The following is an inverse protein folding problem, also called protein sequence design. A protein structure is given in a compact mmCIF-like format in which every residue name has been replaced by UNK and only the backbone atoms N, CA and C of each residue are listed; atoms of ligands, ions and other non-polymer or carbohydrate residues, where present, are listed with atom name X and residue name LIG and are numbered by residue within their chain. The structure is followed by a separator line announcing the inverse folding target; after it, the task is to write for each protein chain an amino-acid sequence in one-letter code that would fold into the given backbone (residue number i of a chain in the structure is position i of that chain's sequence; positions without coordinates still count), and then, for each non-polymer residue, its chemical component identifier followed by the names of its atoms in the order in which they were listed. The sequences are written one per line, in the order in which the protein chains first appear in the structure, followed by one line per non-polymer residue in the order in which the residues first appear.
data_IF_281283592439
#
_entry.id   IF_281283592439
#
_cell.length_a   1.000
_cell.length_b   1.000
_cell.length_c   1.000
_cell.angle_alpha   90.00
_cell.angle_beta   90.00
_cell.angle_gamma   90.00
#
_symmetry.space_group_name_H-M   'P 1'
#
loop_
_entity.id
_entity.type
_entity.pdbx_description
1 polymer ?
#
# COMPACT_ATOMS: atom_id res chain seq x y z
N UNK A 1 -1.82 -21.33 12.62
CA UNK A 1 -2.38 -21.13 12.05
C UNK A 1 -2.63 -19.95 10.67
N UNK A 2 -1.70 -19.19 10.51
CA UNK A 2 -1.11 -18.32 9.47
C UNK A 2 -0.95 -19.14 8.25
N UNK A 3 -0.13 -20.37 8.17
CA UNK A 3 -0.38 -21.23 7.01
C UNK A 3 -1.37 -21.95 6.90
N UNK A 4 -2.12 -22.19 7.60
CA UNK A 4 -3.68 -22.97 6.70
C UNK A 4 -4.39 -21.98 6.24
N UNK A 5 -4.56 -20.14 7.10
CA UNK A 5 -5.07 -19.26 6.04
C UNK A 5 -4.59 -19.18 4.74
N UNK A 6 -2.84 -19.07 4.83
CA UNK A 6 -2.42 -19.50 3.30
C UNK A 6 -2.42 -20.17 2.41
N UNK A 7 -2.84 -21.58 2.90
CA UNK A 7 -3.31 -22.49 2.18
C UNK A 7 -4.97 -22.60 1.47
N UNK A 8 -5.80 -22.16 2.31
CA UNK A 8 -7.08 -21.68 1.71
C UNK A 8 -6.87 -20.44 0.88
N UNK A 9 -6.03 -19.36 1.14
CA UNK A 9 -5.93 -18.06 0.18
C UNK A 9 -5.19 -18.92 -1.25
N UNK A 10 -4.91 -19.54 -1.21
CA UNK A 10 -4.03 -19.98 -2.29
C UNK A 10 -5.44 -21.19 -3.58
N UNK A 11 -6.48 -21.96 -2.68
CA UNK A 11 -7.31 -22.72 -2.79
C UNK A 11 -8.65 -21.85 -3.38
N UNK A 12 -8.53 -20.87 -2.62
CA UNK A 12 -9.64 -19.27 -3.29
C UNK A 12 -9.54 -18.71 -4.41
N UNK A 13 -7.86 -18.51 -4.94
CA UNK A 13 -7.49 -18.16 -5.88
C UNK A 13 -7.70 -18.90 -7.16
N UNK A 14 -7.04 -19.77 -6.94
CA UNK A 14 -7.45 -21.19 -7.73
C UNK A 14 -8.94 -20.89 -8.20
N UNK A 15 -9.51 -21.68 -7.12
CA UNK A 15 -11.09 -22.12 -7.33
C UNK A 15 -11.86 -21.01 -7.79
N UNK A 16 -11.33 -19.81 -7.73
CA UNK A 16 -11.99 -18.96 -8.59
C UNK A 16 -11.92 -18.19 -9.75
N UNK A 17 -11.01 -18.92 -10.54
CA UNK A 17 -10.68 -18.71 -11.93
C UNK A 17 -9.37 -17.68 -11.78
N UNK A 18 -9.07 -16.97 -10.82
CA UNK A 18 -7.74 -16.34 -10.82
C UNK A 18 -6.32 -16.34 -10.74
N UNK A 19 -6.58 -17.80 -10.96
CA UNK A 19 -4.79 -18.55 -11.45
C UNK A 19 -5.90 -19.81 -11.92
N UNK A 20 -5.11 -19.56 -12.84
CA UNK A 20 -5.00 -20.88 -13.77
C UNK A 20 -3.91 -22.04 -13.87
N UNK A 21 -3.52 -22.76 -13.39
CA UNK A 21 -2.68 -23.90 -13.39
C UNK A 21 -2.14 -24.30 -14.24
N UNK A 22 -2.93 -24.16 -15.70
CA UNK A 22 -2.34 -24.76 -16.95
C UNK A 22 -1.67 -23.56 -17.80
N UNK A 23 -1.43 -22.15 -16.80
CA UNK A 23 -1.24 -20.90 -17.09
C UNK A 23 -1.84 -20.60 -18.59
N UNK A 24 -3.60 -21.14 -19.29
CA UNK A 24 -3.92 -20.28 -20.24
C UNK A 24 -4.42 -18.74 -19.60
N UNK A 25 -5.00 -18.01 -20.58
CA UNK A 25 -4.84 -15.98 -20.04
C UNK A 25 -6.57 -16.87 -19.42
N UNK A 26 -6.62 -16.42 -17.88
CA UNK A 26 -7.93 -16.31 -16.98
C UNK A 26 -8.62 -15.09 -17.60
N UNK A 27 -9.23 -14.61 -17.04
CA UNK A 27 -10.17 -13.40 -17.45
C UNK A 27 -9.35 -12.57 -16.49
N UNK A 28 -8.71 -12.65 -15.56
CA UNK A 28 -7.67 -11.45 -15.21
C UNK A 28 -6.49 -11.16 -16.07
N UNK A 29 -6.09 -12.16 -16.76
CA UNK A 29 -5.16 -12.18 -17.53
C UNK A 29 -5.48 -11.23 -18.98
N UNK A 30 -6.65 -11.49 -19.23
CA UNK A 30 -7.38 -10.50 -20.41
C UNK A 30 -7.78 -9.41 -20.18
N UNK A 31 -7.79 -8.77 -18.78
CA UNK A 31 -7.80 -7.49 -18.20
C UNK A 31 -6.57 -6.60 -18.33
N UNK A 32 -5.84 -7.65 -17.83
CA UNK A 32 -4.48 -7.33 -17.58
C UNK A 32 -3.27 -6.50 -18.66
N UNK A 33 -3.54 -7.46 -19.21
CA UNK A 33 -2.88 -7.60 -20.72
C UNK A 33 -3.17 -6.38 -21.51
N UNK A 34 -4.39 -5.64 -21.34
CA UNK A 34 -4.66 -4.40 -21.52
C UNK A 34 -4.54 -3.47 -20.63
N UNK A 35 -3.74 -3.38 -20.10
CA UNK A 35 -3.49 -2.12 -18.79
C UNK A 35 -1.92 -2.34 -18.82
N UNK A 36 -1.13 -3.59 -19.16
CA UNK A 36 0.16 -3.50 -18.49
C UNK A 36 0.64 -5.08 -19.81
N UNK A 37 1.68 -5.28 -19.58
CA UNK A 37 2.47 -6.57 -20.42
C UNK A 37 1.65 -7.83 -19.66
N UNK A 38 2.08 -8.28 -21.19
CA UNK A 38 2.08 -9.83 -20.99
C UNK A 38 1.20 -10.78 -19.45
N UNK A 39 1.37 -10.49 -18.49
CA UNK A 39 0.86 -11.01 -17.03
C UNK A 39 0.36 -10.13 -15.97
N UNK A 40 -0.71 -10.23 -15.52
CA UNK A 40 -1.23 -9.43 -14.09
C UNK A 40 -0.07 -9.87 -13.11
N UNK A 41 0.23 -8.79 -12.48
CA UNK A 41 1.01 -8.81 -11.27
C UNK A 41 0.09 -8.63 -9.47
N UNK A 42 -0.58 -7.60 -10.43
CA UNK A 42 -2.07 -7.12 -8.90
C UNK A 42 -3.31 -7.42 -8.97
N UNK A 43 -4.35 -8.35 -8.17
CA UNK A 43 -5.29 -8.61 -8.57
C UNK A 43 -6.20 -8.25 -7.63
N UNK A 44 -7.11 -7.68 -8.23
CA UNK A 44 -8.70 -7.03 -7.67
C UNK A 44 -9.45 -8.01 -6.36
N UNK A 45 -8.89 -9.02 -5.57
CA UNK A 45 -9.01 -9.45 -4.45
C UNK A 45 -8.90 -8.84 -3.30
N UNK A 46 -10.46 -8.77 -2.52
CA UNK A 46 -10.43 -7.70 -1.22
C UNK A 46 -11.08 -8.88 -0.19
N UNK A 47 -12.11 -9.46 -0.68
CA UNK A 47 -12.98 -9.99 0.12
C UNK A 47 -13.26 -10.83 0.47
N UNK A 48 -11.90 -12.36 0.04
CA UNK A 48 -11.31 -13.51 0.40
C UNK A 48 -11.95 -13.58 1.61
N UNK A 49 -12.28 -14.71 2.27
CA UNK A 49 -12.42 -15.57 3.55
C UNK A 49 -11.07 -14.81 4.05
N UNK A 50 -9.71 -15.78 3.85
CA UNK A 50 -8.40 -15.60 4.07
C UNK A 50 -7.96 -14.25 4.14
N UNK A 51 -8.70 -13.56 3.75
CA UNK A 51 -7.73 -12.16 3.58
C UNK A 51 -8.56 -11.58 5.11
N UNK A 52 -9.92 -11.27 5.44
CA UNK A 52 -10.87 -10.91 6.02
C UNK A 52 -10.41 -11.40 7.26
N UNK A 53 -10.14 -12.65 7.48
CA UNK A 53 -9.61 -13.53 8.71
C UNK A 53 -8.38 -12.69 9.29
N UNK A 54 -7.27 -12.77 8.11
CA UNK A 54 -6.20 -12.13 8.39
C UNK A 54 -5.89 -10.21 8.78
N UNK A 55 -6.96 -9.89 8.44
CA UNK A 55 -7.17 -8.66 8.59
C UNK A 55 -7.51 -8.13 10.29
N UNK A 56 -8.28 -9.17 10.84
CA UNK A 56 -9.02 -8.88 11.61
C UNK A 56 -8.33 -9.96 12.90
N UNK A 57 -6.83 -10.42 12.10
CA UNK A 57 -5.98 -11.51 13.78
C UNK A 57 -5.73 -10.22 14.70
N UNK A 58 -6.01 -10.66 15.73
CA UNK A 58 -5.38 -10.17 16.92
C UNK A 58 -3.78 -10.12 16.87
N UNK A 59 -2.73 -10.66 16.13
CA UNK A 59 -1.61 -10.68 16.50
C UNK A 59 -1.41 -9.61 15.09
N UNK A 60 -1.67 -9.12 13.98
CA UNK A 60 -1.88 -8.22 12.83
C UNK A 60 -2.43 -7.02 13.49
N UNK A 61 -3.68 -7.01 14.62
CA UNK A 61 -4.04 -5.64 15.00
C UNK A 61 -2.80 -5.26 16.32
N UNK A 62 -2.53 -5.70 16.77
CA UNK A 62 -0.93 -6.16 17.90
C UNK A 62 -0.01 -4.98 17.12
N UNK A 63 0.32 -5.58 16.16
CA UNK A 63 1.41 -5.38 14.92
C UNK A 63 1.05 -4.07 14.75
N UNK A 64 -0.18 -3.80 14.46
CA UNK A 64 -0.44 -2.49 13.58
C UNK A 64 -0.72 -1.19 14.76
N UNK A 65 -0.69 -1.87 16.27
CA UNK A 65 -1.05 -0.48 17.03
C UNK A 65 0.23 0.14 17.33
N UNK A 66 1.24 -1.36 17.38
CA UNK A 66 2.76 -1.01 17.89
C UNK A 66 3.62 -0.01 16.64
N UNK A 67 2.96 -0.01 15.58
CA UNK A 67 3.50 0.72 14.27
C UNK A 67 3.12 1.84 14.25
N UNK A 68 2.14 2.14 14.67
CA UNK A 68 1.09 3.04 14.86
C UNK A 68 1.58 4.36 16.02
N UNK A 69 1.73 3.59 17.80
CA UNK A 69 2.53 4.26 18.60
C UNK A 69 4.17 4.57 17.77
N UNK A 70 4.89 4.44 17.12
CA UNK A 70 5.66 4.88 16.49
C UNK A 70 5.82 6.46 16.04
N UNK A 71 4.60 7.25 15.56
CA UNK A 71 4.25 8.51 15.15
C UNK A 71 3.63 8.86 16.30
N UNK A 72 3.89 10.50 16.72
CA UNK A 72 3.48 11.62 17.20
C UNK A 72 2.04 11.65 16.65
N UNK A 73 1.07 11.01 17.89
CA UNK A 73 -0.42 11.56 17.27
C UNK A 73 -0.81 12.26 17.94
N UNK A 74 -0.21 13.03 18.90
CA UNK A 74 -0.66 13.93 20.02
C UNK A 74 -1.01 15.28 19.84
N UNK A 75 -2.53 15.25 19.48
CA UNK A 75 -2.54 16.77 19.16
C UNK A 75 -3.90 17.44 19.84
N UNK A 76 -3.67 18.57 20.45
CA UNK A 76 -4.96 19.44 20.71
C UNK A 76 -6.59 18.93 20.49
N UNK A 77 -6.66 17.55 20.87
CA UNK A 77 -7.97 17.55 21.24
C UNK A 77 -9.22 17.77 19.57
N UNK A 78 -8.68 18.10 18.61
CA UNK A 78 -9.08 18.60 16.72
C UNK A 78 -9.59 17.16 15.88
N UNK A 79 -8.03 16.80 15.72
CA UNK A 79 -7.61 15.80 14.98
C UNK A 79 -7.32 14.52 15.74
N UNK A 80 -7.94 13.99 16.72
CA UNK A 80 -7.57 12.93 17.02
C UNK A 80 -7.24 11.43 16.27
N UNK A 81 -5.60 11.06 16.22
CA UNK A 81 -5.54 9.84 15.87
C UNK A 81 -5.28 8.90 16.77
N UNK A 82 -6.21 7.44 16.74
CA UNK A 82 -6.03 6.41 18.30
C UNK A 82 -5.32 5.70 17.36
N UNK A 83 -4.14 5.81 17.98
CA UNK A 83 -2.85 4.66 17.59
C UNK A 83 -3.08 3.16 17.75
N UNK A 84 -4.05 3.01 18.76
CA UNK A 84 -4.75 1.80 19.05
C UNK A 84 -5.78 1.28 18.39
N UNK A 85 -6.55 1.87 17.89
CA UNK A 85 -7.67 1.33 16.94
C UNK A 85 -7.14 1.43 15.47
N UNK A 86 -7.70 0.99 14.98
CA UNK A 86 -7.47 0.24 13.36
C UNK A 86 -8.93 0.90 12.87
N UNK A 87 -8.95 1.22 11.27
CA UNK A 87 -10.04 1.21 10.73
C UNK A 87 -9.42 0.13 9.83
N UNK A 88 -10.59 -0.77 9.10
CA UNK A 88 -10.16 -1.42 8.14
C UNK A 88 -9.90 -0.62 6.52
N UNK A 89 -8.94 -0.47 6.06
CA UNK A 89 -8.71 -0.60 4.36
C UNK A 89 -8.52 -1.94 3.67
N UNK A 90 -9.19 -2.56 3.02
CA UNK A 90 -9.41 -3.56 1.82
C UNK A 90 -8.16 -3.61 0.77
N UNK A 91 -7.10 -4.05 0.63
CA UNK A 91 -6.34 -3.88 -0.38
C UNK A 91 -6.17 -5.28 -0.87
N UNK A 92 -5.28 -4.88 -2.08
CA UNK A 92 -5.03 -6.17 -3.13
C UNK A 92 -4.39 -7.54 -3.05
N UNK A 93 -4.24 -7.84 -3.22
CA UNK A 93 -3.25 -8.91 -3.61
C UNK A 93 -2.35 -9.03 -5.26
N UNK A 94 -0.63 -9.24 -4.88
CA UNK A 94 0.11 -9.03 -5.75
C UNK A 94 0.72 -10.63 -5.69
N UNK A 95 0.80 -10.77 -7.08
CA UNK A 95 1.75 -12.09 -7.41
C UNK A 95 2.86 -11.49 -8.70
N UNK A 96 3.61 -12.65 -8.28
CA UNK A 96 4.86 -12.56 -9.67
C UNK A 96 5.46 -13.93 -10.07
N UNK A 97 5.34 -14.13 -11.21
CA UNK A 97 6.37 -15.44 -11.66
C UNK A 97 7.54 -15.53 -11.85
N UNK A 98 8.14 -16.81 -11.90
CA UNK A 98 9.52 -17.01 -12.19
C UNK A 98 9.66 -16.78 -13.87
N UNK A 99 10.48 -15.60 -13.66
CA UNK A 99 11.25 -15.28 -15.25
C UNK A 99 10.33 -14.38 -15.52
N UNK A 100 9.60 -13.55 -14.63
CA UNK A 100 9.29 -12.34 -15.03
C UNK A 100 9.90 -10.83 -15.02
N UNK A 101 9.96 -10.69 -16.40
CA UNK A 101 10.91 -9.40 -16.78
C UNK A 101 10.00 -8.05 -16.81
N UNK A 102 9.01 -8.19 -16.69
CA UNK A 102 7.90 -7.17 -17.11
C UNK A 102 8.47 -6.11 -15.95
N UNK A 103 8.63 -5.06 -16.49
CA UNK A 103 8.86 -3.97 -15.14
C UNK A 103 8.33 -3.65 -13.98
N UNK A 104 9.16 -4.22 -13.09
CA UNK A 104 8.80 -3.89 -11.59
C UNK A 104 8.30 -2.54 -11.65
N UNK A 105 7.67 -1.98 -10.51
CA UNK A 105 7.14 -0.34 -10.14
C UNK A 105 8.82 0.01 -9.74
N UNK A 106 9.25 0.49 -10.58
CA UNK A 106 10.09 1.98 -10.86
C UNK A 106 9.96 2.11 -9.50
N UNK A 107 11.37 2.72 -8.76
CA UNK A 107 11.05 4.04 -7.76
C UNK A 107 10.57 5.01 -7.42
N UNK A 108 9.89 4.70 -6.67
CA UNK A 108 8.68 6.05 -6.17
C UNK A 108 8.58 5.82 -5.05
N UNK A 109 7.84 7.27 -4.39
CA UNK A 109 7.29 7.70 -3.14
C UNK A 109 5.41 7.75 -3.39
N UNK A 110 4.66 6.79 -2.72
CA UNK A 110 3.27 7.28 -2.90
C UNK A 110 2.69 8.07 -2.55
N UNK A 111 1.31 7.75 -2.64
CA UNK A 111 0.33 9.27 -1.84
C UNK A 111 0.13 10.48 -2.95
N UNK A 112 0.95 10.98 -3.73
CA UNK A 112 0.67 11.94 -4.36
C UNK A 112 2.31 12.13 -4.82
N UNK A 113 1.81 13.14 -5.84
CA UNK A 113 3.63 13.62 -6.60
C UNK A 113 3.45 14.73 -6.60
N UNK A 114 2.92 15.94 -7.85
CA UNK A 114 2.76 17.26 -7.81
C UNK A 114 2.27 17.49 -6.61
N UNK A 115 1.22 16.97 -5.82
CA UNK A 115 0.41 17.84 -4.87
C UNK A 115 1.24 17.71 -3.73
N UNK A 116 2.67 17.64 -3.69
CA UNK A 116 3.00 17.50 -2.26
C UNK A 116 3.54 19.28 -2.28
N UNK A 117 3.52 20.01 -3.83
CA UNK A 117 4.66 20.92 -3.34
C UNK A 117 3.41 22.19 -3.16
N UNK A 118 1.95 21.71 -3.99
CA UNK A 118 0.88 22.25 -4.25
C UNK A 118 -0.44 22.45 -3.17
N UNK A 119 -0.39 21.12 -2.56
CA UNK A 119 -1.49 20.68 -1.51
C UNK A 119 -1.13 21.32 -0.29
N UNK A 120 -2.35 22.10 0.38
CA UNK A 120 -1.75 22.90 1.31
C UNK A 120 -1.88 21.65 2.54
N UNK A 121 -2.38 20.53 2.63
CA UNK A 121 -2.28 19.74 3.92
C UNK A 121 -1.01 19.18 3.77
N UNK A 122 -0.12 18.66 2.31
CA UNK A 122 1.45 18.38 2.10
C UNK A 122 1.80 20.06 2.77
N UNK A 123 1.65 20.74 2.08
CA UNK A 123 2.83 21.94 2.45
C UNK A 123 2.65 22.29 4.12
N UNK A 124 1.96 21.50 4.56
CA UNK A 124 2.13 21.99 6.33
C UNK A 124 2.56 20.49 7.36
N UNK A 125 2.21 19.91 6.50
CA UNK A 125 3.27 18.35 7.10
C UNK A 125 5.26 18.81 6.63
N UNK A 126 4.84 19.06 5.34
CA UNK A 126 6.78 19.37 5.08
C UNK A 126 6.91 21.20 5.05
N UNK A 127 6.28 21.56 6.09
CA UNK A 127 6.81 23.32 6.40
C UNK A 127 7.48 23.17 6.86
N UNK A 128 8.32 22.75 7.77
CA UNK A 128 10.15 22.57 8.19
C UNK A 128 10.79 22.11 6.71
N UNK A 129 10.16 21.75 6.04
CA UNK A 129 11.02 21.59 4.58
C UNK A 129 11.00 22.88 3.83
N UNK A 130 10.01 23.21 3.71
CA UNK A 130 9.92 24.22 2.80
C UNK A 130 10.03 25.52 3.39
N UNK A 131 10.51 25.78 4.88
CA UNK A 131 11.37 27.20 5.33
C UNK A 131 12.90 26.83 5.82
N UNK A 132 13.18 25.91 4.63
CA UNK A 132 14.49 25.81 4.98
C UNK A 132 15.03 25.63 6.41
N UNK A 133 14.31 25.12 7.20
CA UNK A 133 14.35 24.46 8.21
C UNK A 133 14.50 22.52 8.33
N UNK A 134 14.61 22.17 7.46
CA UNK A 134 14.82 20.94 6.86
C UNK A 134 15.42 19.50 8.00
N UNK A 135 16.18 20.46 9.08
CA UNK A 135 16.50 19.35 10.54
C UNK A 135 15.62 19.06 11.09
N UNK A 136 14.54 20.64 11.24
CA UNK A 136 13.65 20.00 12.38
C UNK A 136 12.17 19.41 11.76
N UNK A 137 12.14 18.93 10.01
CA UNK A 137 11.38 17.77 9.59
C UNK A 137 11.56 16.71 10.49
N UNK A 138 10.25 16.37 11.21
CA UNK A 138 10.15 14.55 11.68
C UNK A 138 9.15 14.01 10.54
N UNK A 139 9.51 12.91 10.21
CA UNK A 139 9.10 11.88 9.47
C UNK A 139 7.55 11.04 9.83
N UNK A 140 7.87 11.21 11.34
CA UNK A 140 6.75 10.87 11.99
C UNK A 140 5.67 11.47 12.95
N UNK A 141 5.63 12.82 12.42
CA UNK A 141 5.03 13.53 12.99
C UNK A 141 3.92 13.55 11.81
N UNK A 142 2.46 13.12 12.74
CA UNK A 142 1.27 12.57 12.42
C UNK A 142 0.44 14.21 12.00
N UNK A 143 0.59 15.31 12.69
CA UNK A 143 0.09 16.45 12.71
C UNK A 143 -0.33 16.93 11.06
N UNK A 144 -1.26 17.45 10.84
CA UNK A 144 -1.57 17.29 8.95
C UNK A 144 -1.28 16.60 8.44
N UNK A 145 -1.45 15.54 8.15
CA UNK A 145 -1.19 14.49 7.21
C UNK A 145 -2.51 13.70 7.39
N UNK A 146 -3.54 14.21 8.35
CA UNK A 146 -5.18 13.74 7.92
C UNK A 146 -5.68 14.84 7.25
N UNK A 147 -4.83 15.88 6.90
CA UNK A 147 -5.55 17.15 6.34
C UNK A 147 -5.13 17.29 4.90
N UNK A 148 -4.68 16.34 4.05
CA UNK A 148 -4.13 16.06 2.87
C UNK A 148 -4.89 15.64 2.29
N UNK A 149 -5.21 16.33 0.76
CA UNK A 149 -6.69 16.18 -0.33
C UNK A 149 -5.78 15.53 -1.02
N UNK A 150 -5.40 14.40 -1.61
CA UNK A 150 -4.99 13.23 -2.30
C UNK A 150 -5.64 13.57 -3.68
N UNK A 151 -5.44 13.71 -4.44
CA UNK A 151 -6.46 13.76 -6.07
C UNK A 151 -6.66 12.09 -6.11
N UNK A 152 -7.42 11.67 -6.48
CA UNK A 152 -8.34 10.43 -6.64
C UNK A 152 -7.37 9.19 -8.19
N UNK A 153 -6.81 8.76 -7.87
CA UNK A 153 -5.85 7.92 -8.83
C UNK A 153 -6.00 6.46 -8.68
N UNK A 154 -5.47 5.31 -9.35
CA UNK A 154 -5.50 4.22 -9.17
C UNK A 154 -4.11 4.09 -8.32
N UNK A 155 -3.49 5.06 -8.47
CA UNK A 155 -2.55 4.61 -7.94
C UNK A 155 -1.84 5.64 -6.36
N UNK A 156 -3.01 6.31 -5.58
CA UNK A 156 -2.94 7.07 -4.83
C UNK A 156 -4.49 6.58 -3.80
N UNK A 157 -4.05 6.23 -2.68
CA UNK A 157 -5.27 5.94 -1.69
C UNK A 157 -5.09 7.23 -0.95
N UNK A 158 -6.20 7.69 -0.47
CA UNK A 158 -6.80 8.80 0.22
C UNK A 158 -6.76 8.90 1.44
N UNK A 159 -6.78 7.48 2.09
CA UNK A 159 -6.92 7.10 3.66
C UNK A 159 -5.65 7.54 4.43
N UNK A 160 -5.32 7.77 5.19
CA UNK A 160 -4.14 8.32 5.82
C UNK A 160 -3.80 6.96 6.64
N UNK A 161 -2.55 6.63 6.18
CA UNK A 161 -1.80 5.30 6.53
C UNK A 161 -0.28 5.40 7.56
N UNK A 162 -0.27 5.20 8.77
CA UNK A 162 1.64 5.11 9.11
C UNK A 162 2.50 4.70 8.55
N UNK A 163 2.13 3.24 8.31
CA UNK A 163 2.86 2.69 7.31
C UNK A 163 2.12 1.59 6.25
N UNK A 164 2.64 1.97 5.01
CA UNK A 164 2.28 0.48 4.03
C UNK A 164 2.88 -0.76 4.28
N UNK A 165 2.18 -1.87 3.88
CA UNK A 165 2.94 -3.00 4.20
C UNK A 165 2.69 -4.29 3.39
N UNK A 166 2.99 -5.72 3.68
CA UNK A 166 2.33 -6.73 3.01
C UNK A 166 2.66 -8.07 3.72
N UNK A 167 1.50 -9.11 3.77
CA UNK A 167 2.76 -9.93 4.18
C UNK A 167 2.96 -11.24 3.18
N UNK A 168 3.94 -11.87 3.51
CA UNK A 168 4.63 -13.00 2.81
C UNK A 168 3.85 -13.81 2.47
N UNK A 169 3.13 -14.50 1.58
CA UNK A 169 2.17 -15.68 1.31
C UNK A 169 2.96 -16.93 0.31
N UNK A 170 4.34 -16.58 0.12
CA UNK A 170 4.93 -17.56 -0.16
C UNK A 170 6.41 -17.25 0.55
N UNK A 171 7.50 -18.15 0.41
CA UNK A 171 8.89 -17.82 0.70
C UNK A 171 9.54 -16.92 -0.71
N UNK A 172 10.61 -16.03 -0.01
CA UNK A 172 10.61 -14.91 -1.01
C UNK A 172 12.10 -14.27 -0.45
N UNK A 173 13.08 -13.31 -1.46
CA UNK A 173 14.06 -12.64 -0.74
C UNK A 173 14.24 -12.30 -2.34
N UNK A 174 15.74 -11.42 -2.01
CA UNK A 174 16.44 -11.10 -2.97
C UNK A 174 16.49 -11.91 -4.08
N UNK A 175 16.61 -10.86 -5.10
CA UNK A 175 16.14 -11.63 -6.86
C UNK A 175 14.70 -12.21 -6.80
N UNK A 176 13.99 -12.64 -6.23
CA UNK A 176 12.63 -13.20 -6.59
C UNK A 176 11.59 -12.60 -6.87
N UNK A 177 12.05 -11.15 -7.13
CA UNK A 177 11.23 -10.22 -8.15
C UNK A 177 10.46 -9.16 -7.05
N UNK A 178 10.95 -9.26 -5.46
CA UNK A 178 10.32 -8.43 -4.15
C UNK A 178 10.65 -7.43 -4.11
N UNK A 179 10.19 -7.01 -3.14
CA UNK A 179 10.52 -5.01 -2.44
C UNK A 179 11.98 -4.67 -2.65
N UNK A 180 11.73 -3.59 -2.73
CA UNK A 180 13.55 -2.90 -2.95
C UNK A 180 12.92 -1.80 -1.97
N UNK A 181 14.10 -0.87 -1.51
CA UNK A 181 14.07 0.50 -0.91
C UNK A 181 14.52 1.09 -0.46
N UNK A 182 14.73 2.30 -0.05
CA UNK A 182 15.98 3.29 0.53
C UNK A 182 15.61 3.51 1.75
N UNK A 183 16.23 2.44 2.62
CA UNK A 183 15.67 2.65 3.69
C UNK A 183 16.33 3.89 4.77
N UNK A 184 15.79 5.10 4.28
CA UNK A 184 16.35 6.36 4.90
C UNK A 184 14.79 7.04 4.59
N UNK A 185 14.15 7.26 5.24
CA UNK A 185 13.07 8.16 5.47
C UNK A 185 12.76 9.68 4.85
N UNK A 186 13.85 10.49 5.66
CA UNK A 186 14.07 11.37 5.44
C UNK A 186 14.91 11.67 4.10
N UNK A 187 14.81 10.59 3.12
CA UNK A 187 15.30 10.36 1.61
C UNK A 187 14.44 11.86 1.63
N UNK A 188 13.37 12.00 1.56
CA UNK A 188 11.86 12.66 0.73
C UNK A 188 12.46 14.17 0.91
N UNK A 189 13.29 14.55 2.08
CA UNK A 189 13.54 15.77 1.65
C UNK A 189 14.44 16.25 0.33
N UNK A 190 15.36 15.28 0.45
CA UNK A 190 16.48 15.44 -0.86
C UNK A 190 15.25 15.34 -2.04
N UNK A 191 14.55 14.78 -2.56
CA UNK A 191 13.60 14.64 -3.63
C UNK A 191 13.08 15.93 -3.39
N UNK A 192 12.37 16.40 -2.31
CA UNK A 192 11.25 17.81 -2.75
C UNK A 192 12.25 19.43 -3.02
N UNK A 193 13.55 18.58 -2.12
CA UNK A 193 14.42 19.98 -2.55
C UNK A 193 15.29 20.17 -4.07
N UNK A 194 15.33 18.37 -4.46
CA UNK A 194 16.05 18.36 -5.97
C UNK A 194 15.09 18.71 -6.64
N UNK A 195 13.78 18.92 -6.81
CA UNK A 195 12.92 19.49 -7.87
C UNK A 195 12.65 21.00 -7.68
N UNK A 196 13.37 21.54 -6.99
CA UNK A 196 13.59 23.28 -6.84
C UNK A 196 14.98 23.74 -7.42
N UNK A 197 15.43 22.96 -7.69
CA UNK A 197 16.89 23.73 -7.43
C UNK A 197 17.34 24.07 -9.27
N UNK A 198 18.27 25.38 -9.72
CA UNK A 198 18.08 26.03 -10.81
C UNK A 198 18.40 24.57 -12.00
N UNK A 199 19.11 24.17 -11.76
CA UNK A 199 19.59 22.59 -13.06
C UNK A 199 18.18 22.28 -13.41
N UNK A 200 16.97 22.10 -12.79
CA UNK A 200 15.64 21.28 -13.19
C UNK A 200 15.32 22.84 -13.68
N UNK A 201 14.57 22.68 -15.21
CA UNK A 201 13.38 23.04 -15.78
C UNK A 201 11.93 23.68 -14.91
N UNK A 202 12.09 24.84 -15.00
CA UNK A 202 11.06 25.28 -13.65
C UNK A 202 9.45 24.38 -13.93
N UNK A 203 8.94 23.81 -15.19
CA UNK A 203 8.10 22.95 -15.73
C UNK A 203 8.14 21.35 -15.38
N UNK A 204 9.30 20.83 -15.51
CA UNK A 204 9.74 19.55 -15.00
C UNK A 204 9.57 18.98 -13.54
N UNK A 205 9.83 19.96 -12.54
CA UNK A 205 9.91 19.28 -11.36
C UNK A 205 10.42 17.75 -11.37
N UNK A 206 11.44 17.33 -12.07
CA UNK A 206 12.08 16.18 -11.83
C UNK A 206 11.18 14.59 -12.40
N UNK A 207 9.92 15.44 -13.07
CA UNK A 207 9.17 14.61 -13.89
C UNK A 207 7.99 14.16 -12.53
N UNK A 208 7.75 15.12 -12.02
CA UNK A 208 6.74 15.10 -10.99
C UNK A 208 5.47 15.07 -11.88
N UNK A 209 4.29 14.55 -11.63
CA UNK A 209 2.81 14.20 -12.56
C UNK A 209 1.79 14.43 -11.21
N UNK A 210 0.56 15.11 -12.00
CA UNK A 210 -0.75 15.36 -11.03
C UNK A 210 -1.15 14.03 -11.05
N UNK A 211 -1.82 13.19 -9.66
CA UNK A 211 -2.59 12.04 -9.68
C UNK A 211 -1.42 10.53 -9.57
N UNK A 212 -0.04 10.55 -9.87
CA UNK A 212 0.76 9.97 -10.14
C UNK A 212 1.28 9.78 -8.84
N UNK A 213 2.17 8.30 -8.20
CA UNK A 213 3.43 8.37 -7.69
C UNK A 213 4.88 9.30 -7.80
N UNK A 214 5.53 10.43 -6.82
CA UNK A 214 6.05 10.71 -6.72
C UNK A 214 7.43 9.79 -7.53
N UNK A 215 7.63 9.82 -8.46
CA UNK A 215 8.85 9.17 -9.44
C UNK A 215 10.25 9.61 -9.05
N UNK A 216 10.95 8.54 -9.03
CA UNK A 216 12.53 8.67 -8.42
C UNK A 216 13.45 8.26 -9.31
N UNK A 217 13.63 9.12 -10.58
CA UNK A 217 14.72 8.88 -11.85
C UNK A 217 16.22 8.71 -11.16
N UNK A 218 17.06 8.15 -11.88
CA UNK A 218 18.12 8.20 -12.35
C UNK A 218 18.89 9.20 -12.82
N UNK A 219 17.90 10.23 -13.47
CA UNK A 219 18.53 11.32 -13.97
C UNK A 219 18.47 12.32 -12.81
N UNK A 220 17.77 12.75 -11.61
CA UNK A 220 17.47 13.47 -11.29
C UNK A 220 17.85 12.97 -9.69
N UNK A 221 18.03 11.57 -9.38
CA UNK A 221 17.69 11.28 -8.03
C UNK A 221 18.67 10.17 -7.88
N UNK A 222 20.20 10.08 -8.72
CA UNK A 222 21.29 8.77 -8.83
C UNK A 222 21.51 8.82 -6.98
N UNK A 223 22.05 9.96 -6.78
CA UNK A 223 22.33 9.77 -5.33
C UNK A 223 21.63 8.83 -4.06
N UNK A 224 20.33 9.15 -4.04
CA UNK A 224 19.39 8.30 -3.02
C UNK A 224 19.68 6.91 -3.43
N UNK A 225 19.29 7.13 -4.89
CA UNK A 225 19.28 5.10 -5.52
C UNK A 225 20.50 4.97 -5.44
N UNK A 226 21.98 4.85 -5.08
CA UNK A 226 22.64 4.32 -4.70
C UNK A 226 22.12 3.38 -3.02
N UNK A 227 21.42 3.85 -2.32
CA UNK A 227 21.17 3.11 -1.38
C UNK A 227 20.00 2.56 -1.24
N UNK A 228 19.31 1.81 -2.76
CA UNK A 228 18.21 0.99 -2.57
C UNK A 228 18.84 -0.68 -2.29
N UNK A 229 18.23 -0.80 -1.28
CA UNK A 229 18.47 -2.72 -1.20
C UNK A 229 16.88 -3.58 -1.05
N UNK A 230 17.75 -4.55 -2.26
CA UNK A 230 16.67 -5.65 -1.33
C UNK A 230 15.93 -5.80 -0.25
N UNK A 231 15.03 -6.31 0.28
CA UNK A 231 14.56 -6.79 1.51
C UNK A 231 15.02 -8.21 1.56
N UNK A 232 15.61 -8.58 3.10
CA UNK A 232 15.46 -9.82 3.16
C UNK A 232 15.10 -11.58 2.85
N UNK A 233 15.53 -12.25 3.00
CA UNK A 233 14.24 -13.27 2.87
C UNK A 233 13.61 -13.89 4.02
N UNK A 234 12.19 -13.96 3.13
CA UNK A 234 10.98 -13.97 4.57
C UNK A 234 10.02 -15.37 3.81
N UNK A 235 9.37 -16.10 5.02
CA UNK A 235 8.78 -16.85 5.15
C UNK A 235 6.96 -16.53 4.54
N UNK A 236 6.66 -17.35 4.04
CA UNK A 236 5.14 -17.34 4.69
C UNK A 236 4.54 -16.77 6.19
N UNK A 237 4.13 -15.65 5.98
CA UNK A 237 3.51 -15.64 7.04
C UNK A 237 4.15 -14.09 7.83
N UNK A 238 5.44 -13.73 7.20
CA UNK A 238 5.99 -12.79 7.95
C UNK A 238 5.53 -11.17 7.04
N UNK A 239 5.68 -10.31 7.25
CA UNK A 239 5.25 -8.96 7.05
C UNK A 239 6.48 -7.86 7.04
N UNK A 240 6.06 -6.97 6.01
CA UNK A 240 7.34 -6.11 5.40
C UNK A 240 6.23 -4.97 5.98
N UNK A 241 6.89 -3.75 6.25
CA UNK A 241 6.11 -3.02 6.35
C UNK A 241 7.24 -1.39 6.15
N UNK A 242 6.69 0.03 5.51
CA UNK A 242 7.29 0.86 5.32
C UNK A 242 6.58 2.17 5.73
N UNK A 243 7.37 3.18 5.76
CA UNK A 243 6.95 4.45 6.10
C UNK A 243 6.22 4.86 4.67
N UNK A 244 4.98 5.87 4.88
CA UNK A 244 4.60 6.08 3.79
C UNK A 244 5.39 7.31 2.54
N UNK A 245 6.80 7.86 3.20
CA UNK A 245 7.53 9.01 2.37
C UNK A 245 8.76 8.21 2.30
N UNK A 246 8.99 6.99 2.22
CA UNK A 246 9.77 6.03 1.90
C UNK A 246 10.03 5.58 0.38
N UNK A 247 11.45 5.94 -0.20
CA UNK A 247 11.20 5.30 -1.72
C UNK A 247 11.47 4.05 -1.70
N UNK A 248 10.85 3.40 -2.50
CA UNK A 248 10.60 2.00 -2.83
C UNK A 248 10.62 1.62 -3.92
N UNK A 249 10.35 0.29 -4.48
CA UNK A 249 10.71 0.03 -5.56
C UNK A 249 10.41 -1.87 -6.21
N UNK A 250 9.92 -2.29 -7.03
CA UNK A 250 10.09 -4.20 -6.88
C UNK A 250 11.45 -3.86 -8.28
N UNK A 251 11.71 -5.25 -7.62
CA UNK A 251 13.14 -5.56 -8.47
C UNK A 251 12.23 -6.13 -9.76
N UNK A 252 12.62 -5.47 -10.85
CA UNK A 252 13.09 -5.66 -12.43
C UNK A 252 12.42 -6.87 -13.26
N UNK A 253 13.39 -8.17 -12.39
CA UNK A 253 13.72 -9.49 -13.30
C UNK A 253 13.28 -10.50 -11.62
N UNK A 254 12.36 -11.41 -11.29
CA UNK A 254 12.03 -12.28 -11.02
C UNK A 254 13.12 -13.26 -11.26
N UNK A 255 14.04 -13.80 -10.93
CA UNK A 255 15.32 -14.93 -11.37
C UNK A 255 15.06 -16.13 -10.20
N UNK A 256 13.80 -16.32 -9.15
CA UNK A 256 14.05 -17.51 -8.20
C UNK A 256 12.54 -18.49 -8.91
N UNK A 257 13.06 -19.29 -8.33
CA UNK A 257 12.18 -20.80 -9.21
C UNK A 257 10.87 -20.80 -9.06
N UNK A 258 10.32 -19.70 -7.82
CA UNK A 258 8.61 -19.78 -6.99
C UNK A 258 8.43 -18.60 -7.22
N UNK A 259 6.66 -18.76 -6.80
CA UNK A 259 5.73 -17.18 -7.43
C UNK A 259 6.31 -16.70 -5.41
N UNK A 260 6.51 -15.52 -5.92
CA UNK A 260 6.32 -14.20 -5.05
C UNK A 260 5.05 -13.73 -5.05
N UNK A 261 4.21 -14.22 -3.99
CA UNK A 261 3.00 -13.64 -3.75
C UNK A 261 2.50 -12.92 -2.50
N UNK A 262 2.04 -11.86 -2.31
CA UNK A 262 1.82 -10.71 -1.12
C UNK A 262 0.46 -10.62 -1.09
N UNK A 263 0.47 -10.25 0.43
CA UNK A 263 -0.84 -9.59 0.71
C UNK A 263 -1.32 -8.53 0.65
N UNK A 264 -1.01 -7.34 0.39
CA UNK A 264 -1.04 -6.21 0.61
C UNK A 264 -2.04 -5.99 2.10
N UNK A 265 -1.19 -4.89 3.12
CA UNK A 265 -1.80 -4.60 4.67
C UNK A 265 -1.00 -3.38 4.32
N UNK A 266 -1.85 -2.35 5.34
CA UNK A 266 -1.55 -1.21 5.86
C UNK A 266 -2.07 -0.96 7.35
N UNK A 267 -1.65 0.00 8.03
CA UNK A 267 -2.31 0.42 9.42
C UNK A 267 -2.85 1.54 8.31
N UNK A 268 -4.19 1.47 9.10
CA UNK A 268 -5.04 2.92 8.89
C UNK A 268 -5.74 2.93 10.43
N UNK A 269 -5.05 4.11 11.57
CA UNK A 269 -5.33 4.08 12.56
C UNK A 269 -6.95 4.98 12.71
N UNK A 270 -7.77 5.13 13.69
CA UNK A 270 -8.90 5.64 13.79
C UNK A 270 -8.36 6.87 13.86
N UNK A 271 -9.11 7.53 12.60
CA UNK A 271 -9.19 9.22 12.64
C UNK A 271 -10.18 9.39 12.51
N UNK A 272 -10.91 10.89 11.81
CA UNK A 272 -11.73 11.73 11.35
C UNK A 272 -11.57 11.05 9.78
N UNK A 273 -10.44 11.13 9.58
CA UNK A 273 -10.12 10.68 7.94
C UNK A 273 -10.73 9.64 7.32
N UNK A 274 -10.21 8.68 8.11
CA UNK A 274 -10.30 7.13 8.16
C UNK A 274 -11.60 6.69 8.59
N UNK A 275 -12.23 7.40 9.70
CA UNK A 275 -13.63 6.78 10.03
C UNK A 275 -14.76 7.26 8.70
N UNK A 276 -14.41 7.78 7.97
CA UNK A 276 -15.56 8.73 7.00
C UNK A 276 -15.59 7.86 5.99
N UNK A 277 -14.79 6.86 5.68
CA UNK A 277 -14.79 5.65 4.66
C UNK A 277 -15.10 4.28 5.22
N UNK A 278 -16.07 3.94 6.20
CA UNK A 278 -16.26 2.86 6.55
C UNK A 278 -17.71 1.88 6.53
N UNK A 279 -18.37 2.94 6.34
CA UNK A 279 -19.47 2.93 5.38
C UNK A 279 -19.44 2.48 4.43
N UNK A 280 -18.37 2.63 3.52
CA UNK A 280 -18.09 2.76 1.91
C UNK A 280 -17.36 0.76 2.33
N UNK A 281 -16.44 0.88 2.95
CA UNK A 281 -16.28 -0.53 3.23
C UNK A 281 -17.24 -1.49 3.82
N UNK A 282 -18.08 -0.98 4.35
CA UNK A 282 -18.98 -2.55 4.51
C UNK A 282 -20.07 -2.50 3.15
N UNK A 283 -20.51 -1.17 2.60
CA UNK A 283 -20.88 -1.66 1.53
C UNK A 283 -19.76 -2.44 0.44
N UNK A 284 -18.44 -2.37 0.51
CA UNK A 284 -17.64 -2.69 -0.72
C UNK A 284 -18.03 -4.72 0.07
N UNK A 285 -17.46 -4.82 0.95
CA UNK A 285 -17.84 -5.93 1.53
C UNK A 285 -19.50 -6.91 1.38
N UNK A 286 -20.28 -6.26 1.94
CA UNK A 286 -21.92 -6.73 1.49
C UNK A 286 -21.92 -6.73 -0.22
N UNK A 287 -21.47 -6.34 -1.05
CA UNK A 287 -21.58 -6.29 -2.56
C UNK A 287 -20.64 -7.13 -3.53
N UNK A 288 -19.49 -7.42 -2.67
CA UNK A 288 -17.97 -7.70 -3.01
C UNK A 288 -17.25 -6.99 -4.32
N UNK A 289 -17.64 -5.76 -4.14
CA UNK A 289 -17.11 -4.82 -4.92
C UNK A 289 -15.91 -3.82 -4.53
N UNK A 290 -14.83 -3.45 -4.84
CA UNK A 290 -13.61 -3.00 -5.12
C UNK A 290 -13.90 -1.47 -4.13
N UNK A 291 -13.16 -1.04 -3.11
CA UNK A 291 -12.88 0.39 -3.03
C UNK A 291 -12.96 1.71 -4.09
N UNK A 292 -13.49 2.32 -3.80
CA UNK A 292 -13.17 3.35 -4.90
C UNK A 292 -11.77 4.04 -5.34
N UNK A 293 -10.86 3.75 -4.35
CA UNK A 293 -9.39 4.21 -4.72
C UNK A 293 -9.61 2.98 -5.98
N UNK A 294 -9.75 1.67 -6.27
CA UNK A 294 -8.92 0.88 -6.27
C UNK A 294 -9.51 0.81 -8.10
N UNK A 295 -9.64 0.37 -9.06
CA UNK A 295 -10.04 -0.01 -10.55
C UNK A 295 -10.87 -0.86 -10.32
N UNK A 296 -12.03 -0.36 -10.97
CA UNK A 296 -13.92 -1.43 -10.65
C UNK A 296 -13.55 -2.83 -11.41
N UNK A 297 -12.75 -3.56 -10.88
CA UNK A 297 -12.64 -5.11 -11.62
C UNK A 297 -13.69 -5.63 -11.14
N UNK A 298 -14.09 -5.58 -10.18
CA UNK A 298 -15.65 -6.49 -9.34
C UNK A 298 -15.86 -7.95 -9.41
N UNK A 299 -14.37 -8.59 -9.43
CA UNK A 299 -14.11 -9.83 -9.94
C UNK A 299 -15.29 -10.91 -8.38
N UNK A 300 -15.08 -10.16 -7.20
CA UNK A 300 -16.06 -10.83 -6.30
C UNK A 300 -17.43 -10.77 -5.77
N UNK A 301 -17.96 -9.57 -6.79
CA UNK A 301 -19.47 -9.54 -6.67
C UNK A 301 -21.01 -10.95 -6.97
N UNK A 302 -20.28 -11.36 -7.73
CA UNK A 302 -21.23 -12.77 -8.50
C UNK A 302 -20.68 -13.99 -7.55
N UNK A 303 -19.40 -14.03 -6.53
CA UNK A 303 -18.69 -15.59 -5.77
C UNK A 303 -19.14 -15.28 -4.65
N UNK A 304 -19.63 -16.53 -4.28
CA UNK A 304 -20.48 -17.19 -2.71
C UNK A 304 -20.07 -17.60 -2.27
N UNK A 305 -18.38 -17.72 -2.44
CA UNK A 305 -17.13 -17.97 -1.45
C UNK A 305 -16.57 -17.00 -0.64
N UNK A 306 -16.80 -16.16 -1.18
CA UNK A 306 -16.47 -14.13 -0.66
C UNK A 306 -16.64 -14.28 0.94
N UNK A 307 -16.00 -13.60 1.90
CA UNK A 307 -16.33 -13.21 3.01
C UNK A 307 -18.04 -12.23 3.47
N UNK A 308 -18.59 -12.94 4.26
CA UNK A 308 -19.41 -11.90 4.50
C UNK A 308 -19.75 -11.06 5.81
N UNK A 309 -20.51 -10.49 6.53
CA UNK A 309 -20.33 -9.73 7.75
C UNK A 309 -20.04 -10.82 9.40
N UNK A 310 -20.95 -12.22 8.50
CA UNK A 310 -20.70 -12.90 9.78
C UNK A 310 -19.63 -13.51 9.66
N UNK A 311 -18.55 -13.29 8.84
CA UNK A 311 -17.12 -13.89 9.53
C UNK A 311 -16.29 -12.49 9.70
N UNK A 312 -17.00 -11.85 10.31
CA UNK A 312 -16.22 -10.87 11.23
C UNK A 312 -16.48 -11.04 12.84
N UNK A 313 -14.97 -11.23 13.38
CA UNK A 313 -15.17 -11.00 14.92
C UNK A 313 -15.53 -9.50 15.68
N UNK A 314 -15.48 -9.64 16.88
CA UNK A 314 -15.76 -8.01 17.13
C UNK A 314 -14.70 -7.21 17.26
N UNK A 315 -13.37 -7.82 16.70
CA UNK A 315 -12.86 -6.90 16.97
C UNK A 315 -12.96 -6.76 14.88
N UNK A 316 -13.09 -7.31 13.84
CA UNK A 316 -13.29 -7.07 12.61
C UNK A 316 -14.44 -6.26 12.50
N UNK A 317 -15.91 -6.37 13.41
CA UNK A 317 -16.36 -5.60 13.33
C UNK A 317 -16.22 -3.93 14.06
N UNK A 318 -15.68 -4.31 14.80
CA UNK A 318 -14.59 -2.44 15.22
C UNK A 318 -13.84 -1.80 14.17
N UNK A 319 -12.90 -2.70 13.38
CA UNK A 319 -12.56 -1.72 12.30
C UNK A 319 -13.19 -1.45 11.51
N UNK A 320 -14.49 -1.88 11.15
CA UNK A 320 -15.52 -1.72 10.02
C UNK A 320 -16.75 -0.91 10.49
N UNK A 321 -16.43 -0.33 11.73
CA UNK A 321 -17.57 0.80 11.97
C UNK A 321 -18.65 0.51 12.44
N UNK A 322 -18.83 -1.16 12.62
CA UNK A 322 -20.49 -1.96 12.90
C UNK A 322 -20.48 -2.37 14.03
N UNK A 323 -19.30 -1.93 15.14
CA UNK A 323 -19.27 -1.97 16.60
C UNK A 323 -18.41 -0.74 17.16
N UNK A 324 -18.76 -0.52 18.20
CA UNK A 324 -18.28 0.82 18.96
C UNK A 324 -16.50 0.34 19.57
N UNK A 325 -15.99 0.55 20.00
CA UNK A 325 -14.26 0.66 20.14
C UNK A 325 -14.33 0.31 21.70
#
# INVERSE_FOLDING_TARGET
MLKIKISFFTEYIIKNGYYDQCQEKSRLDQYFSMLQSSKPQVFGIYWSRPQVLARQDKRMAKTKAWLNNLWMCEQNGEFGIDPNKECTYADRIRRREPGDSTFGLSPHTDAGSIERWIDKGYQRVYRHVFSGNWKDYDPFDATYRTEINEIPSPAVSHVFRTFQGWTALTEQGPNDGTLKLIPIVRNIVYILYRALLDDVPEDSLCGALQGRALNTSPEWHDLPLRGMVSIPNLFPGDTVWWHPDLTHAVEDLHEGNNFSNVMYIGTAPLCKKNSNDLDTQVQCILTGKCFPDFSAENYEVNYRGRATIDDLTDLGKKQMGLMPW
#
